data_IF_882459992000
#
_entry.id   IF_882459992000
#
_cell.length_a   1.000
_cell.length_b   1.000
_cell.length_c   1.000
_cell.angle_alpha   90.00
_cell.angle_beta   90.00
_cell.angle_gamma   90.00
#
_symmetry.space_group_name_H-M   'P 1'
#
loop_
_entity.id
_entity.type
_entity.pdbx_description
1 polymer ?
#
# COMPACT_ATOMS: atom_id res chain seq x y z
N UNK A 1 11.94 17.86 -2.31
CA UNK A 1 10.49 17.81 -2.56
C UNK A 1 9.67 17.86 -0.92
N UNK A 2 8.58 18.63 -1.31
CA UNK A 2 7.42 19.01 -0.44
C UNK A 2 7.50 17.87 0.91
N UNK A 3 7.50 18.18 2.08
CA UNK A 3 7.40 17.10 2.99
C UNK A 3 5.87 16.61 2.90
N UNK A 4 5.62 15.23 2.52
CA UNK A 4 4.71 14.45 2.21
C UNK A 4 4.02 14.57 3.77
N UNK A 5 4.15 14.35 4.86
CA UNK A 5 3.82 14.36 5.95
C UNK A 5 3.18 15.79 5.92
N UNK A 6 3.85 16.88 5.97
CA UNK A 6 2.92 17.98 5.93
C UNK A 6 1.43 18.09 5.28
N UNK A 7 2.18 17.73 4.05
CA UNK A 7 0.97 17.50 3.08
C UNK A 7 -0.28 17.27 3.15
N UNK A 8 -0.32 15.67 3.70
CA UNK A 8 -1.34 15.20 3.92
C UNK A 8 -2.23 15.36 5.72
N UNK A 9 -1.18 16.04 6.15
CA UNK A 9 -1.45 16.75 7.19
C UNK A 9 -2.42 17.57 7.05
N UNK A 10 -1.93 18.78 6.60
CA UNK A 10 -3.58 19.66 5.67
C UNK A 10 -4.46 19.22 5.11
N UNK A 11 -4.50 17.75 4.17
CA UNK A 11 -5.41 17.03 3.45
C UNK A 11 -6.14 16.07 4.63
N UNK A 12 -5.82 16.03 6.26
CA UNK A 12 -6.08 14.64 6.49
C UNK A 12 -7.70 14.43 6.46
N UNK A 13 -8.99 15.28 6.76
CA UNK A 13 -10.02 15.45 7.43
C UNK A 13 -10.95 15.43 5.92
N UNK A 14 -10.38 16.23 4.88
CA UNK A 14 -10.89 16.50 3.79
C UNK A 14 -11.07 14.88 2.79
N UNK A 15 -9.42 14.24 2.80
CA UNK A 15 -9.18 13.27 2.44
C UNK A 15 -9.79 11.81 3.04
N UNK A 16 -9.88 11.57 4.26
CA UNK A 16 -11.02 11.00 4.97
C UNK A 16 -12.49 11.37 4.61
N UNK A 17 -12.62 12.48 4.34
CA UNK A 17 -14.29 12.42 4.04
C UNK A 17 -14.32 11.45 2.86
N UNK A 18 -13.48 11.54 1.73
CA UNK A 18 -13.60 11.38 0.33
C UNK A 18 -13.75 9.93 0.05
N UNK A 19 -13.20 9.52 0.83
CA UNK A 19 -12.73 7.82 0.91
C UNK A 19 -13.84 6.76 0.60
N UNK A 20 -14.84 7.50 0.84
CA UNK A 20 -16.35 6.42 0.82
C UNK A 20 -16.68 6.25 -0.63
N UNK A 21 -16.00 7.41 -1.30
CA UNK A 21 -16.15 6.87 -2.99
C UNK A 21 -15.37 5.89 -3.52
N UNK A 22 -14.54 5.60 -3.13
CA UNK A 22 -14.38 4.51 -3.09
C UNK A 22 -13.89 3.20 -3.43
N UNK A 23 -14.78 2.37 -4.01
CA UNK A 23 -15.27 1.00 -3.38
C UNK A 23 -14.27 0.60 -3.83
N UNK A 24 -13.14 0.10 -3.32
CA UNK A 24 -12.16 -1.52 -2.90
C UNK A 24 -12.36 -3.08 -1.99
N UNK A 25 -13.62 -2.69 -1.93
CA UNK A 25 -13.76 -4.01 -1.32
C UNK A 25 -13.79 -5.38 -2.12
N UNK A 26 -14.41 -5.30 -3.34
CA UNK A 26 -14.06 -6.62 -4.16
C UNK A 26 -12.78 -6.85 -4.31
N UNK A 27 -11.52 -6.00 -4.13
CA UNK A 27 -10.03 -6.33 -4.53
C UNK A 27 -9.18 -6.89 -2.45
N UNK A 28 -10.26 -6.31 -1.72
CA UNK A 28 -9.52 -6.59 -0.54
C UNK A 28 -10.01 -7.88 -0.58
N UNK A 29 -11.57 -8.12 -0.87
CA UNK A 29 -11.70 -9.63 -0.88
C UNK A 29 -11.36 -10.63 -1.33
N UNK A 30 -10.82 -10.54 -2.94
CA UNK A 30 -10.11 -11.18 -2.97
C UNK A 30 -9.10 -11.62 -2.45
N UNK A 31 -8.09 -10.42 -1.90
CA UNK A 31 -7.07 -10.32 -1.20
C UNK A 31 -6.80 -11.45 -0.42
N UNK A 32 -7.99 -11.13 0.73
CA UNK A 32 -8.04 -11.96 1.57
C UNK A 32 -8.94 -13.04 1.83
N UNK A 33 -8.92 -13.65 0.72
CA UNK A 33 -8.99 -15.25 0.21
C UNK A 33 -8.19 -15.81 0.51
N UNK A 34 -6.85 -15.08 0.13
CA UNK A 34 -5.35 -15.49 -0.40
C UNK A 34 -4.87 -15.52 1.43
N UNK A 35 -5.63 -15.29 2.55
CA UNK A 35 -5.09 -15.04 3.64
C UNK A 35 -5.13 -16.11 4.53
N UNK A 36 -4.10 -16.35 5.85
CA UNK A 36 -5.06 -17.15 6.51
C UNK A 36 -5.88 -16.74 7.38
N UNK A 37 -6.70 -17.03 8.44
CA UNK A 37 -7.95 -16.92 9.41
C UNK A 37 -6.71 -15.32 10.55
N UNK A 38 -7.06 -14.46 11.36
CA UNK A 38 -6.20 -14.28 11.98
C UNK A 38 -5.03 -13.68 11.82
N UNK A 39 -4.73 -13.37 10.42
CA UNK A 39 -3.69 -12.86 9.63
C UNK A 39 -3.12 -11.43 10.20
N UNK A 40 -1.85 -11.87 10.14
CA UNK A 40 -1.10 -10.49 10.58
C UNK A 40 -0.78 -9.36 9.54
N UNK A 41 -1.52 -8.13 9.09
CA UNK A 41 -1.25 -7.44 8.57
C UNK A 41 -0.66 -6.15 8.79
N UNK A 42 -0.06 -5.41 7.28
CA UNK A 42 0.75 -4.21 7.68
C UNK A 42 0.18 -3.54 6.60
N UNK A 43 -0.24 -2.43 6.94
CA UNK A 43 -1.27 -1.56 5.84
C UNK A 43 -0.18 -0.07 5.89
N UNK A 44 0.01 -0.47 4.95
CA UNK A 44 1.62 0.85 4.41
C UNK A 44 0.75 2.45 3.89
N UNK A 45 0.47 3.00 4.46
CA UNK A 45 0.24 4.14 4.18
C UNK A 45 -1.09 4.00 4.40
N UNK A 46 -1.10 3.95 5.38
CA UNK A 46 -2.95 3.41 6.01
C UNK A 46 -3.59 5.08 6.42
N UNK A 47 -3.01 5.81 6.14
CA UNK A 47 -4.18 6.86 6.26
C UNK A 47 -5.09 7.24 7.65
N UNK A 48 -6.22 7.43 7.38
CA UNK A 48 -7.62 7.77 8.28
C UNK A 48 -7.95 6.23 8.59
N UNK A 49 -7.27 4.96 8.46
CA UNK A 49 -7.55 4.04 8.81
C UNK A 49 -8.72 2.51 7.78
N UNK A 50 -9.76 3.50 7.08
CA UNK A 50 -10.08 3.19 6.42
C UNK A 50 -10.15 3.44 4.48
N UNK A 51 -10.73 2.78 4.31
CA UNK A 51 -11.45 1.89 4.04
C UNK A 51 -10.28 0.04 4.78
N UNK A 52 -8.88 0.32 4.14
CA UNK A 52 -8.29 -1.18 4.42
C UNK A 52 -8.34 -1.45 5.69
N UNK A 53 -7.65 -0.81 6.59
CA UNK A 53 -7.25 -1.26 8.14
C UNK A 53 -8.77 -1.75 8.92
N UNK A 54 -9.74 -0.79 8.57
CA UNK A 54 -11.17 -1.12 9.05
C UNK A 54 -11.66 -2.46 8.39
N UNK A 55 -11.93 -2.74 7.11
CA UNK A 55 -11.58 -3.76 6.43
C UNK A 55 -11.08 -5.53 7.33
N UNK A 56 -10.02 -5.20 7.33
CA UNK A 56 -8.67 -6.31 8.10
C UNK A 56 -9.53 -6.48 9.88
N UNK A 57 -9.32 -5.36 10.31
CA UNK A 57 -10.09 -5.41 11.57
C UNK A 57 -11.18 -5.99 11.73
N UNK A 58 -12.40 -5.89 11.01
CA UNK A 58 -13.59 -6.39 11.08
C UNK A 58 -13.86 -7.61 10.48
N UNK A 59 -12.97 -8.22 9.63
CA UNK A 59 -12.66 -9.80 9.71
C UNK A 59 -11.79 -10.74 10.63
N UNK A 60 -11.54 -9.88 11.79
CA UNK A 60 -10.70 -10.59 13.11
C UNK A 60 -9.24 -10.48 12.94
N UNK A 61 -8.50 -9.82 11.80
CA UNK A 61 -7.09 -10.11 11.83
C UNK A 61 -6.39 -8.72 12.80
N UNK A 62 -5.12 -8.73 12.57
CA UNK A 62 -3.94 -8.46 13.64
C UNK A 62 -3.57 -6.80 12.73
N UNK A 63 -3.80 -5.74 13.08
CA UNK A 63 -3.53 -4.87 11.79
C UNK A 63 -3.00 -3.96 12.51
N UNK A 64 -1.59 -3.90 11.87
CA UNK A 64 -0.65 -2.47 12.27
C UNK A 64 -1.00 -1.85 10.96
N UNK A 65 -1.25 -0.30 10.79
CA UNK A 65 -1.14 0.84 10.59
C UNK A 65 0.15 1.55 10.21
N UNK A 66 0.84 1.65 9.57
CA UNK A 66 1.88 2.86 9.05
C UNK A 66 1.86 3.81 8.33
N UNK A 67 2.09 5.54 8.72
CA UNK A 67 1.77 6.16 7.68
C UNK A 67 2.98 7.54 8.70
N UNK A 68 3.11 8.66 8.00
CA UNK A 68 3.73 9.35 8.11
C UNK A 68 3.54 10.49 8.69
N UNK A 69 1.98 10.89 8.38
CA UNK A 69 0.86 12.05 9.26
C UNK A 69 0.69 11.37 10.33
N UNK A 70 0.96 12.20 11.25
CA UNK A 70 0.12 12.26 12.61
C UNK A 70 -0.91 12.72 12.78
N UNK A 71 -1.99 13.27 11.79
CA UNK A 71 -3.31 14.12 11.71
C UNK A 71 -4.18 12.42 10.88
N UNK A 72 -3.14 12.07 10.02
CA UNK A 72 -4.08 10.65 9.85
C UNK A 72 -4.11 9.62 11.04
N UNK A 73 -2.93 9.45 11.40
CA UNK A 73 -2.89 8.16 12.18
C UNK A 73 -3.60 8.60 13.57
N UNK A 74 -3.96 9.73 13.85
CA UNK A 74 -5.02 10.75 15.03
C UNK A 74 -6.52 9.91 14.37
N UNK A 75 -6.65 10.48 13.43
CA UNK A 75 -7.91 9.54 12.52
C UNK A 75 -8.40 8.24 13.02
N UNK A 76 -7.37 7.39 12.00
CA UNK A 76 -7.59 6.52 12.29
C UNK A 76 -7.20 5.48 13.72
N UNK A 77 -7.00 6.19 14.68
CA UNK A 77 -6.66 5.20 16.16
C UNK A 77 -8.35 6.11 16.71
N UNK A 78 -9.02 7.27 16.56
CA UNK A 78 -10.48 7.45 16.30
C UNK A 78 -11.42 6.44 15.75
N UNK A 79 -10.86 5.94 14.47
CA UNK A 79 -11.77 5.12 13.55
C UNK A 79 -11.82 3.91 13.42
N UNK A 80 -10.58 2.94 14.03
CA UNK A 80 -9.96 1.82 13.90
C UNK A 80 -9.45 1.55 15.19
N UNK A 81 -9.87 1.75 16.12
CA UNK A 81 -9.61 1.63 17.56
C UNK A 81 -8.89 -0.09 17.52
N UNK A 82 -9.32 -1.11 17.43
CA UNK A 82 -8.88 -2.54 17.45
C UNK A 82 -7.86 -2.66 16.77
N UNK A 83 -6.94 -1.69 15.72
CA UNK A 83 -6.03 -1.96 15.10
C UNK A 83 -4.78 -0.52 15.64
N UNK A 84 -3.47 -1.35 15.51
CA UNK A 84 -2.72 -0.45 15.97
C UNK A 84 -2.08 0.12 15.10
N UNK A 85 -1.61 1.65 15.46
CA UNK A 85 -1.44 2.60 13.89
C UNK A 85 0.07 3.30 15.01
N UNK A 86 0.92 3.05 13.75
CA UNK A 86 2.66 4.25 14.86
C UNK A 86 2.76 4.74 12.88
N UNK A 87 3.68 6.18 13.75
CA UNK A 87 4.32 6.58 12.63
C UNK A 87 5.60 6.60 11.86
N UNK A 88 5.88 5.97 10.99
CA UNK A 88 6.54 5.26 10.27
C UNK A 88 6.67 5.14 8.86
N UNK A 89 7.94 5.99 8.11
CA UNK A 89 8.16 6.12 6.68
C UNK A 89 8.29 4.55 5.56
N UNK A 90 7.44 4.36 4.97
CA UNK A 90 7.43 2.93 4.18
C UNK A 90 8.99 3.01 3.86
N UNK A 91 10.31 3.99 3.36
CA UNK A 91 11.33 3.63 3.03
C UNK A 91 12.09 2.88 4.10
N UNK A 92 11.82 2.97 5.55
CA UNK A 92 12.61 2.47 6.38
C UNK A 92 11.44 1.38 7.36
N UNK A 93 11.21 0.51 7.70
CA UNK A 93 9.98 -0.42 8.05
C UNK A 93 11.10 -1.53 8.90
N UNK A 94 10.39 -0.62 10.11
CA UNK A 94 11.49 -0.91 11.95
C UNK A 94 10.91 -2.02 12.40
N UNK A 95 10.05 -3.22 11.31
CA UNK A 95 9.85 -4.75 11.77
C UNK A 95 10.80 -5.95 11.50
N UNK A 96 11.00 -6.45 11.99
CA UNK A 96 11.65 -7.96 11.82
C UNK A 96 10.83 -8.67 10.46
N UNK A 97 12.03 -9.47 10.10
CA UNK A 97 11.97 -10.08 8.77
C UNK A 97 10.45 -11.25 8.91
N UNK A 98 9.94 -11.10 8.30
CA UNK A 98 8.73 -12.73 8.44
C UNK A 98 7.57 -12.08 9.29
N UNK A 99 7.47 -10.64 9.68
CA UNK A 99 6.36 -10.29 10.80
C UNK A 99 5.02 -10.97 10.16
N UNK A 100 4.49 -10.80 8.91
CA UNK A 100 3.40 -10.39 8.05
C UNK A 100 2.59 -11.36 7.45
N UNK A 101 1.83 -11.78 7.68
CA UNK A 101 0.83 -12.46 6.62
C UNK A 101 0.32 -12.08 5.37
N UNK A 102 0.35 -10.45 5.76
CA UNK A 102 -0.30 -9.75 4.61
C UNK A 102 -0.06 -8.42 4.62
N UNK A 103 0.55 -7.66 3.35
CA UNK A 103 1.02 -6.28 3.22
C UNK A 103 0.26 -5.76 2.53
N UNK A 104 -0.81 -4.29 2.53
CA UNK A 104 -1.85 -3.76 1.96
C UNK A 104 -0.53 -2.66 1.79
N UNK A 105 -0.50 -1.66 0.31
CA UNK A 105 0.17 -0.52 0.08
C UNK A 105 -0.94 -0.01 -0.80
N UNK A 106 -1.40 0.87 -0.37
CA UNK A 106 -3.17 1.15 -1.46
C UNK A 106 -2.83 2.49 -1.27
N UNK A 107 -2.77 3.30 -2.81
CA UNK A 107 -2.71 4.62 -3.02
C UNK A 107 -1.38 5.37 -2.16
N UNK A 108 0.08 4.63 -2.28
CA UNK A 108 0.53 5.25 -1.56
C UNK A 108 2.46 5.40 -2.20
N UNK A 109 2.63 3.82 -3.05
CA UNK A 109 3.89 3.73 -3.42
C UNK A 109 4.23 4.93 -4.85
N UNK A 110 3.26 5.50 -5.42
CA UNK A 110 3.81 6.64 -6.81
C UNK A 110 3.69 7.77 -5.72
N UNK A 111 3.63 8.24 -4.68
CA UNK A 111 4.11 9.23 -3.87
C UNK A 111 5.66 9.39 -3.52
N UNK A 112 6.30 7.95 -4.24
CA UNK A 112 7.69 7.69 -3.46
C UNK A 112 8.27 7.50 -5.06
N UNK A 113 9.55 8.77 -5.22
CA UNK A 113 10.62 8.25 -6.16
C UNK A 113 10.54 6.62 -6.65
N UNK A 114 10.31 7.03 -8.33
CA UNK A 114 10.42 5.45 -8.73
C UNK A 114 11.21 4.31 -8.75
N UNK A 115 12.89 5.86 -8.69
CA UNK A 115 13.51 4.99 -8.61
C UNK A 115 14.35 4.27 -6.87
N UNK A 116 13.28 4.47 -6.49
CA UNK A 116 13.09 3.98 -5.24
C UNK A 116 12.49 2.88 -4.79
N UNK A 117 11.21 2.45 -5.94
CA UNK A 117 10.64 1.41 -5.21
C UNK A 117 11.06 0.41 -5.41
N UNK A 118 12.36 -0.40 -5.98
CA UNK A 118 12.97 -1.31 -5.93
C UNK A 118 13.75 -1.82 -4.85
N UNK A 119 13.74 -0.80 -3.81
CA UNK A 119 14.62 -0.61 -2.06
C UNK A 119 12.72 -0.86 -1.64
N UNK A 120 11.84 -0.56 -1.77
CA UNK A 120 10.89 -0.18 -0.93
C UNK A 120 10.12 -1.40 -1.08
N UNK A 121 9.53 -2.64 -2.99
CA UNK A 121 9.36 -3.69 -2.73
C UNK A 121 10.48 -4.77 -1.98
N UNK A 122 12.20 -4.69 -1.82
CA UNK A 122 12.84 -5.62 -1.00
C UNK A 122 12.21 -5.32 0.72
N UNK A 123 11.71 -4.15 1.02
CA UNK A 123 11.74 -4.33 2.09
C UNK A 123 10.50 -4.40 2.46
N UNK A 124 9.40 -4.65 1.80
CA UNK A 124 7.74 -5.61 2.17
C UNK A 124 8.39 -6.92 1.52
N UNK A 125 8.94 -7.61 1.09
CA UNK A 125 9.76 -8.51 0.71
C UNK A 125 10.48 -9.77 2.17
N UNK A 126 10.96 -8.49 2.72
CA UNK A 126 11.68 -8.87 3.97
C UNK A 126 10.56 -8.67 5.35
N UNK A 127 9.76 -7.84 5.46
CA UNK A 127 9.23 -7.89 6.59
C UNK A 127 7.68 -9.21 6.21
N UNK A 128 7.35 -9.45 4.64
CA UNK A 128 6.36 -10.99 4.61
C UNK A 128 7.19 -12.30 5.03
N UNK A 129 5.76 -12.89 5.99
CA UNK A 129 6.36 -14.69 5.95
C UNK A 129 6.58 -14.97 4.41
N UNK A 130 7.54 -16.36 4.64
CA UNK A 130 7.10 -16.76 3.19
C UNK A 130 5.94 -17.59 3.34
N UNK A 131 4.94 -17.35 1.72
CA UNK A 131 3.62 -17.62 1.34
C UNK A 131 3.03 -16.18 2.00
N UNK A 132 3.29 -15.06 2.03
CA UNK A 132 3.02 -14.25 2.60
C UNK A 132 2.65 -13.32 1.02
N UNK A 133 1.34 -12.44 1.15
CA UNK A 133 0.62 -12.10 0.42
C UNK A 133 0.79 -9.90 0.39
N UNK A 134 1.08 -9.58 -1.00
CA UNK A 134 1.33 -7.95 -0.88
C UNK A 134 0.00 -7.38 -1.69
N UNK A 135 -0.46 -6.51 -1.73
CA UNK A 135 -1.61 -6.05 -2.12
C UNK A 135 -0.89 -4.52 -2.28
N UNK A 136 -0.88 -3.86 -3.58
CA UNK A 136 -0.73 -2.76 -4.40
C UNK A 136 -1.36 -2.05 -4.95
N UNK A 137 -1.41 -0.78 -5.29
CA UNK A 137 -1.72 0.17 -6.33
C UNK A 137 -0.43 0.74 -7.09
N UNK A 138 -0.59 1.04 -7.97
CA UNK A 138 0.36 1.43 -9.02
C UNK A 138 0.06 3.05 -9.66
N UNK A 139 0.47 4.07 -9.82
CA UNK A 139 -0.12 4.96 -11.17
C UNK A 139 0.87 4.61 -12.29
N UNK A 140 -0.56 4.91 -13.23
CA UNK A 140 -0.09 4.60 -14.98
C UNK A 140 -0.54 5.71 -15.91
N UNK A 141 0.19 5.15 -16.91
CA UNK A 141 -0.39 6.26 -18.02
C UNK A 141 -2.04 6.83 -17.78
N UNK A 142 -2.99 5.92 -17.45
CA UNK A 142 -4.66 6.16 -17.56
C UNK A 142 -4.59 7.06 -16.15
N UNK A 143 -3.64 7.38 -15.35
CA UNK A 143 -3.48 8.51 -14.08
C UNK A 143 -2.83 9.87 -14.59
N UNK A 144 -1.95 9.76 -15.35
CA UNK A 144 -0.90 10.72 -15.19
C UNK A 144 -0.86 11.36 -16.87
N UNK A 145 -1.59 10.61 -17.85
CA UNK A 145 -1.24 10.79 -19.31
C UNK A 145 0.11 10.28 -19.55
N UNK A 146 0.70 9.85 -18.77
CA UNK A 146 2.40 9.52 -19.46
C UNK A 146 2.62 8.11 -19.38
N UNK A 147 3.64 7.30 -19.79
CA UNK A 147 4.49 6.11 -19.93
C UNK A 147 5.23 6.04 -18.50
N UNK A 148 5.59 6.88 -18.25
CA UNK A 148 7.10 7.06 -16.85
C UNK A 148 6.39 8.18 -16.33
N UNK A 149 6.74 8.45 -15.20
CA UNK A 149 6.33 10.20 -14.51
C UNK A 149 7.08 10.43 -13.47
N UNK A 150 7.85 11.45 -13.08
CA UNK A 150 8.28 12.09 -11.73
C UNK A 150 7.83 13.37 -12.00
N UNK A 151 7.26 13.54 -11.52
CA UNK A 151 6.47 15.40 -11.17
C UNK A 151 5.24 15.28 -9.83
N UNK A 152 4.48 16.51 -10.42
CA UNK A 152 3.61 16.83 -9.04
C UNK A 152 2.01 16.91 -9.72
N UNK A 153 0.90 15.94 -8.92
CA UNK A 153 -0.01 16.68 -9.58
C UNK A 153 -0.95 16.84 -8.53
N UNK A 154 -2.23 17.76 -9.02
CA UNK A 154 -2.95 18.48 -7.89
C UNK A 154 -4.23 17.39 -7.56
N UNK A 155 -3.80 17.33 -6.43
CA UNK A 155 -5.01 16.24 -5.49
C UNK A 155 -5.67 17.11 -4.93
N UNK A 156 -6.75 17.18 -4.27
CA UNK A 156 -7.49 18.20 -3.75
C UNK A 156 -7.12 20.00 -3.17
N UNK A 157 -6.96 20.11 -4.50
CA UNK A 157 -6.57 21.68 -4.58
C UNK A 157 -5.15 21.56 -3.58
N UNK A 158 -4.09 20.89 -3.43
CA UNK A 158 -2.92 20.90 -3.60
C UNK A 158 -1.77 20.11 -4.52
N UNK A 159 -0.76 20.12 -4.60
CA UNK A 159 0.77 19.66 -5.62
C UNK A 159 1.32 18.68 -5.01
N UNK A 160 1.14 17.43 -5.31
CA UNK A 160 1.83 16.33 -4.01
C UNK A 160 2.69 15.37 -5.46
N UNK A 161 3.84 14.93 -4.85
CA UNK A 161 4.57 14.36 -5.63
C UNK A 161 3.81 12.66 -6.12
N UNK A 162 4.27 12.69 -7.69
CA UNK A 162 3.53 11.65 -8.32
C UNK A 162 5.04 10.77 -8.67
N UNK A 163 5.00 9.83 -9.26
CA UNK A 163 5.84 9.15 -9.62
C UNK A 163 6.01 7.45 -9.91
N UNK A 164 5.93 7.15 -11.30
CA UNK A 164 5.90 5.54 -11.41
C UNK A 164 6.58 5.39 -12.82
N UNK A 165 6.62 3.97 -12.80
CA UNK A 165 7.15 3.29 -14.07
C UNK A 165 6.17 2.93 -15.03
N UNK A 166 6.19 2.42 -16.26
CA UNK A 166 5.16 1.75 -16.74
C UNK A 166 5.33 0.20 -16.16
N UNK A 167 4.32 -0.46 -16.54
CA UNK A 167 4.04 -1.51 -15.34
C UNK A 167 4.83 -2.53 -15.35
N UNK A 168 5.03 -2.89 -16.40
CA UNK A 168 6.14 -4.01 -16.75
C UNK A 168 6.72 -4.07 -16.04
N UNK A 169 7.83 -2.65 -15.93
CA UNK A 169 8.81 -2.30 -15.48
C UNK A 169 8.65 -2.05 -13.96
N UNK A 170 7.68 -1.42 -13.05
CA UNK A 170 7.38 -2.27 -12.10
C UNK A 170 6.93 -3.25 -11.24
N UNK A 171 6.34 -4.30 -12.21
CA UNK A 171 6.01 -5.76 -11.96
C UNK A 171 7.46 -6.57 -11.96
N UNK A 172 8.79 -5.93 -13.12
CA UNK A 172 9.74 -6.59 -12.62
C UNK A 172 11.02 -6.38 -12.01
N UNK A 173 11.01 -4.75 -10.95
CA UNK A 173 11.13 -4.41 -10.11
C UNK A 173 10.23 -5.47 -8.60
N UNK A 174 9.04 -5.42 -8.83
CA UNK A 174 8.94 -6.55 -8.18
C UNK A 174 9.36 -7.94 -7.82
N UNK A 175 9.57 -8.31 -8.89
CA UNK A 175 10.01 -9.75 -9.50
C UNK A 175 11.08 -10.00 -9.09
N UNK A 176 12.25 -8.73 -9.20
CA UNK A 176 14.00 -8.74 -8.75
C UNK A 176 14.08 -9.07 -6.98
N UNK A 177 13.05 -7.75 -6.36
CA UNK A 177 12.85 -8.11 -5.31
C UNK A 177 12.84 -9.22 -4.31
N UNK A 178 12.14 -10.76 -5.33
CA UNK A 178 11.96 -12.16 -4.99
C UNK A 178 10.29 -12.42 -4.95
N UNK A 179 9.35 -11.47 -5.03
CA UNK A 179 7.59 -11.51 -5.03
C UNK A 179 7.42 -12.23 -6.47
N UNK A 180 6.66 -13.03 -6.66
CA UNK A 180 6.05 -13.25 -7.40
C UNK A 180 4.62 -12.57 -7.97
N UNK A 181 4.11 -12.25 -9.19
CA UNK A 181 3.41 -11.57 -9.74
C UNK A 181 2.05 -12.53 -9.85
N UNK A 182 0.76 -12.45 -8.80
CA UNK A 182 -0.52 -13.69 -8.82
C UNK A 182 -1.18 -12.82 -9.75
N UNK A 183 -1.66 -11.89 -9.68
CA UNK A 183 -2.78 -10.56 -10.21
C UNK A 183 -2.07 -9.20 -10.84
N UNK A 184 -2.47 -8.71 -11.71
CA UNK A 184 -2.24 -7.45 -11.98
C UNK A 184 -2.85 -7.30 -13.05
N UNK A 185 -3.73 -5.95 -12.65
CA UNK A 185 -4.95 -5.55 -13.85
C UNK A 185 -5.01 -3.75 -13.47
N UNK A 186 -5.64 -3.03 -14.40
CA UNK A 186 -6.39 -1.76 -14.48
C UNK A 186 -7.29 -1.91 -13.40
N UNK A 187 -7.86 -1.50 -12.53
CA UNK A 187 -9.40 -1.27 -11.80
C UNK A 187 -9.73 0.16 -11.91
N UNK A 188 -10.47 0.84 -12.28
CA UNK A 188 -11.52 1.83 -11.77
C UNK A 188 -12.12 2.18 -10.89
N UNK A 189 -11.69 2.82 -10.20
CA UNK A 189 -12.90 3.37 -8.32
C UNK A 189 -12.84 4.92 -8.43
N UNK A 190 -13.71 4.84 -7.76
CA UNK A 190 -14.01 6.51 -7.66
C UNK A 190 -13.70 7.61 -9.22
N UNK A 191 -14.23 7.28 -10.06
CA UNK A 191 -13.84 8.16 -10.88
C UNK A 191 -11.96 7.69 -11.49
N UNK A 192 -11.54 7.23 -10.90
CA UNK A 192 -10.02 7.20 -11.32
C UNK A 192 -9.93 5.74 -11.68
N UNK A 193 -8.39 5.69 -12.47
CA UNK A 193 -8.09 4.16 -12.86
C UNK A 193 -6.35 4.28 -12.24
N UNK A 194 -6.98 2.95 -11.71
CA UNK A 194 -5.11 2.89 -11.04
C UNK A 194 -4.73 1.17 -11.04
N UNK A 195 -3.32 0.61 -11.21
CA UNK A 195 -3.16 -0.79 -11.74
C UNK A 195 -2.66 -1.21 -10.41
N UNK A 196 -3.56 -2.14 -9.89
CA UNK A 196 -3.72 -3.04 -9.17
C UNK A 196 -2.87 -4.36 -9.08
N UNK A 197 -2.36 -4.76 -8.15
CA UNK A 197 -1.28 -5.67 -8.12
C UNK A 197 -1.12 -6.89 -7.05
N UNK A 198 -1.34 -7.59 -7.00
CA UNK A 198 -1.55 -8.93 -6.12
C UNK A 198 -0.30 -9.78 -6.07
N UNK A 199 0.26 -10.10 -5.22
CA UNK A 199 1.96 -10.55 -5.29
C UNK A 199 2.16 -11.58 -4.17
N UNK A 200 2.90 -12.54 -4.08
CA UNK A 200 3.31 -13.26 -3.32
C UNK A 200 4.72 -13.32 -2.78
N UNK A 201 5.26 -13.57 -1.53
CA UNK A 201 6.59 -14.22 -1.31
C UNK A 201 6.53 -15.61 -1.29
N UNK A 202 7.23 -16.10 -2.28
CA UNK A 202 7.74 -17.54 -2.43
C UNK A 202 7.72 -17.98 -0.95
N UNK A 203 7.02 -19.72 -0.84
CA UNK A 203 7.42 -20.55 0.14
C UNK A 203 9.24 -20.65 0.06
N UNK A 204 9.93 -20.64 1.16
CA UNK A 204 11.45 -21.11 1.04
C UNK A 204 11.21 -22.71 1.14
N UNK A 205 11.75 -22.70 -0.67
CA UNK A 205 12.15 -24.21 -0.82
C UNK A 205 12.85 -24.86 0.20
N UNK A 206 12.06 -26.14 0.69
CA UNK A 206 12.93 -26.97 1.59
C UNK A 206 14.01 -27.33 0.74
N UNK A 207 15.28 -26.93 1.75
CA UNK A 207 16.11 -27.32 1.01
C UNK A 207 16.16 -28.93 1.51
N UNK A 208 16.37 -29.60 0.13
CA UNK A 208 16.54 -31.25 0.81
C UNK A 208 18.14 -31.11 1.23
N UNK A 209 18.30 -31.68 2.58
CA UNK A 209 19.74 -32.18 3.20
C UNK A 209 19.66 -33.54 2.64
#
# INVERSE_FOLDING_TARGET
>A
MPDLALLYDDLAETYAAGRHLFDTTPILEEFAGHLPREARILDVGSGAGEPVARYFADRGDVVTGIDVSERMLALARRRVPEADFQAMNARALGFPPASFDGITAVYVVFHLPRVEHAALFAGFERVLKPGGRLLLTLATHDYTGQDEFDGEMEFLGRRLPYSHDRPEVALGKLQAAGLTVVSARPIETGGETFYWVIARKPNRSGGER
#
